data_IF_843635140496
#
_entry.id   IF_843635140496
#
_cell.length_a   1.000
_cell.length_b   1.000
_cell.length_c   1.000
_cell.angle_alpha   90.00
_cell.angle_beta   90.00
_cell.angle_gamma   90.00
#
_symmetry.space_group_name_H-M   'P 1'
#
loop_
_entity.id
_entity.type
_entity.pdbx_description
1 polymer ?
#
# COMPACT_ATOMS: atom_id res chain seq x y z
N UNK A 1 13.95 -19.66 18.98
CA UNK A 1 12.27 -19.14 18.17
C UNK A 1 12.45 -17.82 17.93
N UNK A 2 12.76 -17.97 16.59
CA UNK A 2 12.50 -16.48 16.40
C UNK A 2 12.17 -16.03 14.67
N UNK A 3 11.87 -17.33 14.29
CA UNK A 3 10.99 -17.15 12.90
C UNK A 3 9.26 -16.43 13.59
N UNK A 4 8.36 -16.71 14.55
CA UNK A 4 7.05 -16.34 14.74
C UNK A 4 7.38 -14.97 14.99
N UNK A 5 8.39 -13.98 15.19
CA UNK A 5 8.21 -12.76 15.13
C UNK A 5 8.67 -12.07 14.09
N UNK A 6 9.34 -12.63 13.18
CA UNK A 6 9.52 -12.56 11.42
C UNK A 6 8.36 -12.46 11.06
N UNK A 7 7.60 -13.56 10.64
CA UNK A 7 6.38 -13.81 10.41
C UNK A 7 5.13 -12.90 10.62
N UNK A 8 4.88 -12.46 12.12
CA UNK A 8 4.26 -11.14 12.52
C UNK A 8 4.33 -10.24 11.82
N UNK A 9 5.91 -9.35 12.09
CA UNK A 9 6.46 -8.46 11.64
C UNK A 9 5.70 -8.29 10.04
N UNK A 10 5.82 -9.39 9.35
CA UNK A 10 5.72 -8.98 8.03
C UNK A 10 4.54 -8.86 7.64
N UNK A 11 3.31 -9.23 8.70
CA UNK A 11 2.03 -9.52 8.61
C UNK A 11 1.51 -7.96 8.55
N UNK A 12 1.98 -7.60 10.07
CA UNK A 12 2.04 -6.23 10.41
C UNK A 12 2.64 -4.71 9.47
N UNK A 13 3.34 -5.71 8.59
CA UNK A 13 3.94 -4.82 7.59
C UNK A 13 2.74 -4.36 6.60
N UNK A 14 1.72 -5.07 6.29
CA UNK A 14 0.88 -5.64 5.34
C UNK A 14 1.11 -5.98 3.74
N UNK A 15 2.01 -6.93 4.65
CA UNK A 15 2.65 -8.37 3.44
C UNK A 15 1.53 -9.69 3.63
N UNK A 16 1.11 -9.74 2.43
CA UNK A 16 0.27 -10.88 2.34
C UNK A 16 0.69 -12.57 2.56
N UNK A 17 -0.46 -12.89 2.38
CA UNK A 17 0.55 -14.54 3.23
C UNK A 17 1.05 -15.44 1.96
N UNK A 18 0.40 -15.01 0.60
CA UNK A 18 1.41 -15.49 -0.49
C UNK A 18 2.58 -14.70 -0.25
N UNK A 19 2.86 -13.62 -0.29
CA UNK A 19 4.22 -12.79 -0.15
C UNK A 19 5.02 -13.52 0.87
N UNK A 20 4.61 -13.95 1.97
CA UNK A 20 5.00 -14.24 3.38
C UNK A 20 5.94 -15.58 2.52
N UNK A 21 5.10 -16.72 2.16
CA UNK A 21 5.58 -17.86 1.76
C UNK A 21 6.50 -17.67 0.53
N UNK A 22 6.43 -16.85 -0.26
CA UNK A 22 7.46 -16.41 -1.31
C UNK A 22 8.67 -16.30 -0.59
N UNK A 23 8.46 -15.04 0.43
CA UNK A 23 9.80 -14.33 1.39
C UNK A 23 10.29 -15.59 1.92
N UNK A 24 9.84 -16.31 2.64
CA UNK A 24 10.15 -17.81 3.56
C UNK A 24 10.99 -18.81 2.27
N UNK A 25 10.89 -19.03 1.21
CA UNK A 25 11.18 -19.90 0.26
C UNK A 25 12.74 -19.10 -0.17
N UNK A 26 12.78 -17.82 -0.66
CA UNK A 26 14.02 -16.91 -1.10
C UNK A 26 15.12 -17.50 -0.17
N UNK A 27 16.69 -16.80 -0.54
CA UNK A 27 17.69 -16.94 0.11
C UNK A 27 17.98 -15.78 0.75
N UNK A 28 18.70 -15.89 1.88
CA UNK A 28 18.86 -14.20 2.88
C UNK A 28 19.30 -13.54 2.20
N UNK A 29 19.72 -13.16 1.09
CA UNK A 29 20.61 -12.56 0.09
C UNK A 29 19.82 -11.65 -0.41
N UNK A 30 18.61 -12.53 -0.53
CA UNK A 30 17.33 -11.84 -1.59
C UNK A 30 16.29 -11.50 -0.78
N UNK A 31 15.99 -11.81 0.14
CA UNK A 31 14.92 -11.45 1.14
C UNK A 31 14.81 -9.75 1.64
N UNK A 32 15.87 -9.27 1.68
CA UNK A 32 16.04 -7.62 1.78
C UNK A 32 15.77 -7.21 0.92
N UNK A 33 15.91 -7.70 -0.76
CA UNK A 33 15.54 -7.00 -1.90
C UNK A 33 14.59 -7.12 -1.90
N UNK A 34 13.32 -8.45 -2.09
CA UNK A 34 12.25 -8.48 -1.88
C UNK A 34 11.51 -7.98 -0.63
N UNK A 35 11.88 -7.54 0.06
CA UNK A 35 11.08 -6.49 1.17
C UNK A 35 11.00 -5.00 0.35
N UNK A 36 12.40 -4.52 -0.08
CA UNK A 36 13.06 -3.80 -0.64
C UNK A 36 11.56 -2.95 -1.88
N UNK A 37 10.85 -4.18 -2.80
CA UNK A 37 10.65 -3.70 -3.81
C UNK A 37 9.16 -3.95 -3.08
N UNK A 38 8.62 -4.66 -2.07
CA UNK A 38 7.46 -4.22 -1.89
C UNK A 38 7.16 -3.12 -0.85
N UNK A 39 7.80 -2.87 -0.47
CA UNK A 39 8.10 -1.02 0.09
C UNK A 39 7.72 -0.57 -0.77
N UNK A 40 8.27 -0.35 -1.82
CA UNK A 40 7.94 0.47 -3.32
C UNK A 40 6.49 0.20 -3.76
N UNK A 41 5.89 -1.21 -4.20
CA UNK A 41 4.73 -1.30 -4.36
C UNK A 41 3.80 -0.11 -3.51
N UNK A 42 4.36 -0.70 -2.27
CA UNK A 42 3.31 0.17 -1.27
C UNK A 42 3.55 1.83 -1.23
N UNK A 43 4.47 2.26 -1.20
CA UNK A 43 4.61 3.47 -2.47
C UNK A 43 3.87 4.33 -3.08
N UNK A 44 3.80 3.17 -4.07
CA UNK A 44 3.24 3.68 -5.40
C UNK A 44 1.29 3.33 -5.06
N UNK A 45 1.19 2.23 -4.27
CA UNK A 45 0.05 2.05 -4.41
C UNK A 45 -1.27 3.61 -3.53
N UNK A 46 -0.38 4.01 -2.93
CA UNK A 46 -0.18 5.54 -2.01
C UNK A 46 -0.67 6.26 -2.72
N UNK A 47 -0.09 6.42 -3.62
CA UNK A 47 0.33 7.90 -4.69
C UNK A 47 -0.60 7.27 -5.34
N UNK A 48 -1.17 6.41 -5.93
CA UNK A 48 -2.16 6.37 -6.90
C UNK A 48 -3.33 6.25 -6.12
N UNK A 49 -3.55 5.86 -4.81
CA UNK A 49 -4.81 6.85 -4.00
C UNK A 49 -4.83 7.62 -4.13
N UNK A 50 -3.63 8.73 -3.49
CA UNK A 50 -3.87 10.06 -3.35
C UNK A 50 -4.34 10.93 -4.76
N UNK A 51 -3.70 10.11 -5.86
CA UNK A 51 -4.70 11.08 -7.23
C UNK A 51 -6.07 10.43 -7.14
N UNK A 52 -6.40 9.61 -6.90
CA UNK A 52 -8.04 9.48 -6.69
C UNK A 52 -8.39 10.00 -5.78
N UNK A 53 -8.31 9.91 -4.77
CA UNK A 53 -8.35 11.12 -3.68
C UNK A 53 -9.08 12.49 -4.34
N UNK A 54 -7.52 12.86 -5.08
CA UNK A 54 -7.53 14.29 -5.44
C UNK A 54 -8.42 14.99 -6.76
N UNK A 55 -9.13 13.63 -7.72
CA UNK A 55 -9.69 13.81 -8.29
C UNK A 55 -11.23 13.98 -7.79
N UNK A 56 -11.36 13.16 -7.05
CA UNK A 56 -13.04 12.68 -6.42
C UNK A 56 -12.93 13.85 -5.30
N UNK A 57 -12.21 14.83 -4.76
CA UNK A 57 -11.91 15.93 -4.04
C UNK A 57 -12.45 17.20 -5.09
N UNK A 58 -11.86 16.94 -6.11
CA UNK A 58 -12.28 18.46 -7.03
C UNK A 58 -13.65 17.42 -8.08
N UNK A 59 -13.88 16.78 -7.95
CA UNK A 59 -15.46 16.53 -8.52
C UNK A 59 -16.83 17.13 -7.43
N UNK A 60 -16.09 16.44 -6.23
CA UNK A 60 -17.21 16.78 -5.30
C UNK A 60 -16.78 18.15 -4.86
N UNK A 61 -16.10 19.27 -5.10
CA UNK A 61 -15.98 20.72 -4.98
C UNK A 61 -16.61 21.19 -6.18
N UNK A 62 -16.78 20.72 -7.37
CA UNK A 62 -17.25 21.22 -8.35
C UNK A 62 -18.46 21.25 -8.62
N UNK A 63 -19.49 19.74 -8.01
CA UNK A 63 -21.05 19.55 -7.61
C UNK A 63 -21.07 20.49 -6.86
N UNK A 64 -20.17 21.01 -5.64
CA UNK A 64 -20.99 21.52 -4.52
C UNK A 64 -20.77 23.38 -5.10
N UNK A 65 -20.22 23.79 -5.81
CA UNK A 65 -20.38 24.86 -6.06
C UNK A 65 -21.37 25.00 -7.13
N UNK A 66 -21.43 24.35 -8.28
CA UNK A 66 -22.64 24.05 -9.02
C UNK A 66 -24.11 24.39 -8.37
N UNK A 67 -24.36 23.64 -6.80
CA UNK A 67 -25.50 23.49 -6.27
C UNK A 67 -25.65 25.26 -5.70
N UNK A 68 -24.61 25.34 -4.84
CA UNK A 68 -24.19 27.06 -4.17
C UNK A 68 -25.21 27.41 -5.72
N UNK A 69 -24.87 27.83 -6.37
CA UNK A 69 -24.65 28.93 -7.76
C UNK A 69 -26.01 29.05 -8.20
N UNK A 70 -27.43 27.70 -7.49
CA UNK A 70 -28.58 27.95 -7.94
C UNK A 70 -29.30 27.85 -7.20
N UNK A 71 -28.70 28.35 -5.95
CA UNK A 71 -29.59 28.90 -4.59
C UNK A 71 -29.61 30.91 -4.34
#
# INVERSE_FOLDING_TARGET
>A
MMEGKVWQNLIDAGCSAAFIEQYEALPEEEQLSCLQRHRRYLLDAIHDKQLQLDRLDYFLYVLRKRGDERK
#
